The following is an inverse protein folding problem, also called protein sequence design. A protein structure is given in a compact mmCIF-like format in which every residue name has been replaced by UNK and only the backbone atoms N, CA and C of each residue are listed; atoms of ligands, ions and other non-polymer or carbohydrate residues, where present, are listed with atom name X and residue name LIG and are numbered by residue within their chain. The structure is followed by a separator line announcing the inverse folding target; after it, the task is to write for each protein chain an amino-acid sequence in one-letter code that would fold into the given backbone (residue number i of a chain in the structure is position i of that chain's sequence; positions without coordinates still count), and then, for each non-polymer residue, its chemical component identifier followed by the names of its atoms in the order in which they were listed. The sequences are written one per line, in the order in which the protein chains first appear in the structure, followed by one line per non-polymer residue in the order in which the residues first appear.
data_IF_943871847639
#
_entry.id   IF_943871847639
#
_cell.length_a   1.000
_cell.length_b   1.000
_cell.length_c   1.000
_cell.angle_alpha   90.00
_cell.angle_beta   90.00
_cell.angle_gamma   90.00
#
_symmetry.space_group_name_H-M   'P 1'
#
loop_
_entity.id
_entity.type
_entity.pdbx_description
1 polymer ?
#
# COMPACT_ATOMS: atom_id res chain seq x y z
N UNK A 1 -9.54 13.75 -8.75
CA UNK A 1 -8.30 14.77 -8.77
C UNK A 1 -7.22 14.19 -8.22
N UNK A 2 -5.82 14.72 -8.34
CA UNK A 2 -4.28 13.99 -8.09
C UNK A 2 -3.65 15.13 -7.96
N UNK A 3 -2.98 15.30 -6.86
CA UNK A 3 -1.61 16.50 -6.58
C UNK A 3 -0.59 15.61 -6.45
N UNK A 4 0.11 15.71 -7.49
CA UNK A 4 1.12 14.52 -8.17
C UNK A 4 2.54 15.22 -7.67
N UNK A 5 2.64 16.60 -6.87
CA UNK A 5 3.41 16.79 -6.33
C UNK A 5 3.73 16.89 -4.74
N UNK A 6 2.58 16.67 -4.18
CA UNK A 6 2.29 16.06 -2.86
C UNK A 6 2.80 14.04 -3.06
N UNK A 7 1.77 13.71 -3.84
CA UNK A 7 2.28 12.39 -4.27
C UNK A 7 3.50 12.32 -4.29
N UNK A 8 4.14 12.68 -4.97
CA UNK A 8 5.88 12.35 -5.34
C UNK A 8 6.41 12.26 -4.32
N UNK A 9 6.45 13.80 -3.21
CA UNK A 9 7.24 14.26 -2.34
C UNK A 9 6.84 13.02 -0.76
N UNK A 10 6.07 12.59 -0.88
CA UNK A 10 5.18 11.39 0.17
C UNK A 10 5.80 9.89 -0.28
N UNK A 11 6.27 9.44 -1.77
CA UNK A 11 6.48 8.47 -2.31
C UNK A 11 7.65 8.06 -1.85
N UNK A 12 7.74 6.80 -1.11
CA UNK A 12 9.37 6.06 -0.84
C UNK A 12 9.62 5.13 -1.71
N UNK A 13 9.53 5.29 -2.76
CA UNK A 13 9.57 4.45 -4.07
C UNK A 13 10.67 5.24 -5.02
N UNK A 14 11.25 4.51 -5.40
CA UNK A 14 12.22 5.17 -6.30
C UNK A 14 11.41 5.41 -7.73
N UNK A 15 11.15 6.56 -8.47
CA UNK A 15 10.60 6.63 -9.59
C UNK A 15 9.50 7.61 -9.18
N UNK A 16 8.63 8.28 -10.59
CA UNK A 16 7.23 8.98 -10.26
C UNK A 16 6.25 8.33 -10.34
N UNK A 17 5.39 8.88 -9.28
CA UNK A 17 3.76 8.64 -9.41
C UNK A 17 3.15 9.76 -10.40
N UNK A 18 2.78 9.34 -11.65
CA UNK A 18 2.11 10.34 -13.01
C UNK A 18 0.75 10.01 -13.43
N UNK A 19 -0.07 8.77 -12.40
CA UNK A 19 -1.60 8.79 -12.57
C UNK A 19 -2.21 8.16 -11.39
N UNK A 20 -3.74 7.90 -11.25
CA UNK A 20 -3.63 6.98 -10.29
C UNK A 20 -4.89 6.16 -11.40
N UNK A 21 -5.63 5.11 -10.78
CA UNK A 21 -6.60 4.52 -11.39
C UNK A 21 -8.17 4.83 -11.12
N UNK A 22 -9.24 4.23 -11.37
CA UNK A 22 -10.66 5.02 -11.97
C UNK A 22 -11.15 5.67 -9.49
N UNK A 23 -10.57 4.86 -8.90
CA UNK A 23 -11.40 5.48 -8.23
C UNK A 23 -10.35 6.49 -7.18
N UNK A 24 -8.86 6.91 -7.80
CA UNK A 24 -8.07 7.84 -7.13
C UNK A 24 -7.41 7.45 -5.49
N UNK A 25 -7.49 6.26 -5.65
CA UNK A 25 -6.73 5.80 -4.19
C UNK A 25 -5.34 5.28 -4.67
N UNK A 26 -5.03 4.98 -6.06
CA UNK A 26 -3.94 3.75 -6.35
C UNK A 26 -2.54 4.78 -6.71
N UNK A 27 -1.42 4.87 -5.99
CA UNK A 27 -0.59 6.12 -6.30
C UNK A 27 1.06 5.14 -6.64
N UNK A 28 1.05 4.57 -7.57
CA UNK A 28 2.31 3.95 -7.11
C UNK A 28 2.97 4.54 -8.70
N UNK A 29 4.05 4.12 -8.79
CA UNK A 29 5.30 4.45 -9.89
C UNK A 29 4.94 3.03 -11.01
N UNK A 30 5.12 3.55 -12.12
CA UNK A 30 4.65 2.71 -13.40
C UNK A 30 5.94 3.03 -13.90
N UNK A 31 6.27 1.86 -15.09
CA UNK A 31 7.33 2.29 -16.22
C UNK A 31 6.88 1.77 -17.40
N UNK A 32 7.25 2.67 -18.48
CA UNK A 32 6.38 2.36 -19.37
C UNK A 32 7.15 1.55 -20.40
N UNK A 33 5.92 0.13 -21.05
CA UNK A 33 6.22 -0.26 -21.93
C UNK A 33 6.78 0.19 -23.62
N UNK A 34 7.71 -0.47 -24.53
CA UNK A 34 8.27 0.25 -25.70
C UNK A 34 7.29 -1.62 -26.60
N UNK A 35 6.33 -0.46 -27.26
CA UNK A 35 5.55 -1.43 -28.45
C UNK A 35 6.13 -1.42 -29.54
N UNK A 36 6.32 -2.08 -30.48
CA UNK A 36 6.79 -1.73 -32.17
C UNK A 36 5.24 -2.16 -32.84
N UNK A 37 5.53 -1.77 -33.94
CA UNK A 37 4.93 -2.16 -35.09
C UNK A 37 3.94 -2.97 -35.40
N UNK A 38 4.62 -4.16 -35.07
CA UNK A 38 4.05 -5.31 -35.05
C UNK A 38 3.22 -5.60 -33.50
N UNK A 39 2.91 -4.62 -32.87
CA UNK A 39 2.23 -5.04 -31.57
C UNK A 39 3.09 -6.00 -30.54
N UNK A 40 4.25 -6.44 -30.61
CA UNK A 40 4.95 -6.78 -29.76
C UNK A 40 5.98 -5.56 -28.65
N UNK A 41 6.09 -6.49 -28.17
CA UNK A 41 7.31 -5.86 -26.44
C UNK A 41 8.46 -5.42 -27.06
N UNK A 42 9.44 -4.43 -27.20
CA UNK A 42 10.47 -4.45 -27.13
C UNK A 42 11.00 -3.78 -26.18
N UNK A 43 10.17 -3.68 -25.54
CA UNK A 43 10.94 -3.37 -23.81
C UNK A 43 9.94 -3.78 -23.01
N UNK A 44 9.45 -4.07 -22.09
CA UNK A 44 8.43 -4.49 -21.04
C UNK A 44 8.57 -3.64 -19.99
N UNK A 45 8.04 -3.33 -19.92
CA UNK A 45 7.39 -1.71 -18.62
C UNK A 45 6.98 -2.77 -17.16
N UNK A 46 7.02 -1.97 -16.55
CA UNK A 46 5.94 -2.17 -14.93
C UNK A 46 4.96 -1.17 -14.75
N UNK A 47 3.28 -1.96 -15.26
CA UNK A 47 2.37 -1.07 -15.22
C UNK A 47 1.93 -1.39 -13.63
N UNK A 48 0.75 -1.50 -12.71
CA UNK A 48 -0.04 -1.31 -11.94
C UNK A 48 -1.29 -2.43 -11.90
N UNK A 49 -1.39 -3.04 -11.23
CA UNK A 49 -2.27 -3.89 -10.55
C UNK A 49 -3.10 -3.87 -9.04
N UNK A 50 -4.39 -3.95 -9.31
CA UNK A 50 -4.72 -3.53 -7.52
C UNK A 50 -5.20 -4.88 -6.97
N UNK A 51 -4.90 -5.22 -5.40
CA UNK A 51 -5.57 -6.06 -4.54
C UNK A 51 -5.66 -5.18 -3.60
N UNK A 52 -7.24 -5.35 -2.94
CA UNK A 52 -7.45 -4.53 -1.80
C UNK A 52 -8.57 -5.02 -0.51
N UNK A 53 -7.99 -4.82 0.72
CA UNK A 53 -8.65 -5.10 2.16
C UNK A 53 -9.19 -4.17 2.86
N UNK A 54 -10.27 -4.22 3.49
CA UNK A 54 -10.25 -3.09 4.63
C UNK A 54 -10.70 -3.39 5.70
N UNK A 55 -10.33 -2.72 6.88
CA UNK A 55 -10.25 -3.49 8.20
C UNK A 55 -11.31 -2.70 8.48
N UNK A 56 -12.60 -3.43 9.48
CA UNK A 56 -13.54 -2.95 9.74
C UNK A 56 -13.12 -2.18 10.95
N UNK A 57 -13.11 -0.72 11.62
CA UNK A 57 -12.32 -0.04 12.88
C UNK A 57 -12.85 -0.65 13.77
N UNK A 58 -14.24 -0.39 14.05
CA UNK A 58 -15.04 -0.83 15.67
C UNK A 58 -14.54 -2.36 15.78
N UNK A 59 -14.71 -3.17 15.19
CA UNK A 59 -13.98 -4.96 15.21
C UNK A 59 -12.49 -4.55 15.47
N UNK A 60 -12.08 -3.61 15.11
CA UNK A 60 -10.60 -3.69 15.05
C UNK A 60 -9.83 -3.03 16.52
N UNK A 61 -10.60 -2.19 17.16
CA UNK A 61 -10.77 -1.75 18.32
C UNK A 61 -11.01 -2.30 19.43
N UNK A 62 -11.78 -2.96 18.62
CA UNK A 62 -12.31 -4.85 19.94
C UNK A 62 -11.25 -5.69 20.25
N UNK A 63 -10.30 -5.80 19.50
CA UNK A 63 -9.21 -6.90 18.83
C UNK A 63 -8.54 -6.63 20.39
N UNK A 64 -8.07 -8.36 20.35
CA UNK A 64 -7.15 -8.20 21.65
C UNK A 64 -6.01 -8.28 21.36
N UNK A 65 -5.56 -8.52 20.13
CA UNK A 65 -4.24 -8.58 19.37
C UNK A 65 -4.18 -8.04 17.88
N UNK A 66 -4.05 -7.23 17.36
CA UNK A 66 -3.51 -5.65 16.75
C UNK A 66 -3.12 -5.90 15.69
N UNK A 67 -1.56 -6.74 16.22
CA UNK A 67 -0.61 -7.11 15.80
C UNK A 67 -0.73 -8.51 14.34
N UNK A 68 -1.14 -9.35 14.88
CA UNK A 68 -1.89 -10.81 14.38
C UNK A 68 -2.85 -10.16 13.19
N UNK A 69 -3.73 -8.97 13.85
CA UNK A 69 -4.94 -9.14 12.72
C UNK A 69 -4.48 -8.57 11.70
N UNK A 70 -3.39 -7.40 11.79
CA UNK A 70 -2.78 -6.58 10.57
C UNK A 70 -2.04 -7.44 9.72
N UNK A 71 -1.44 -8.72 10.29
CA UNK A 71 -0.20 -9.41 9.98
C UNK A 71 -0.98 -10.33 9.18
N UNK A 72 -1.91 -11.03 9.29
CA UNK A 72 -2.97 -11.84 9.03
C UNK A 72 -3.57 -11.61 7.48
N UNK A 73 -3.94 -9.67 7.68
CA UNK A 73 -4.52 -9.20 6.72
C UNK A 73 -3.61 -9.04 5.59
N UNK A 74 -2.51 -8.74 5.66
CA UNK A 74 -1.22 -8.25 5.07
C UNK A 74 -0.85 -9.24 4.04
N UNK A 75 -1.07 -10.41 4.74
CA UNK A 75 -0.50 -12.35 4.47
C UNK A 75 -1.33 -12.45 3.28
N UNK A 76 -3.17 -12.26 4.01
CA UNK A 76 -4.20 -12.62 2.58
C UNK A 76 -4.02 -11.59 1.61
N UNK A 77 -3.77 -10.50 1.32
CA UNK A 77 -3.72 -9.94 0.31
C UNK A 77 -2.02 -10.42 -0.55
N UNK A 78 -1.12 -10.37 -0.03
CA UNK A 78 0.15 -10.91 -0.28
C UNK A 78 -0.30 -12.32 -0.83
N UNK A 79 -1.07 -12.73 -0.41
CA UNK A 79 -1.44 -14.06 -1.52
C UNK A 79 -2.24 -13.71 -2.54
N UNK A 80 -2.93 -12.85 -2.77
CA UNK A 80 -4.08 -12.55 -3.57
C UNK A 80 -3.17 -12.35 -4.69
N UNK A 81 -1.71 -10.99 -4.34
CA UNK A 81 -1.08 -10.84 -4.91
C UNK A 81 -0.08 -11.97 -5.44
N UNK A 82 0.58 -12.56 -5.18
CA UNK A 82 1.48 -13.79 -5.50
C UNK A 82 0.61 -15.21 -6.47
N UNK A 83 -0.77 -15.33 -6.37
CA UNK A 83 -1.60 -16.08 -7.19
C UNK A 83 -2.16 -15.70 -8.03
N UNK A 84 -2.15 -14.16 -8.75
CA UNK A 84 -2.83 -13.60 -9.65
C UNK A 84 -1.91 -13.94 -11.16
N UNK A 85 -2.41 -14.71 -11.99
CA UNK A 85 -1.99 -14.87 -13.29
C UNK A 85 -2.63 -13.71 -14.36
N UNK A 86 -1.84 -12.80 -14.52
CA UNK A 86 -2.05 -11.96 -15.09
C UNK A 86 -1.22 -11.24 -16.76
N UNK A 87 -0.89 -12.41 -17.74
CA UNK A 87 -0.40 -13.07 -18.76
C UNK A 87 -0.78 -12.14 -19.63
N UNK A 88 -2.32 -12.06 -19.98
CA UNK A 88 -3.48 -11.13 -20.77
C UNK A 88 -2.26 -9.66 -21.19
N UNK A 89 -2.45 -9.58 -20.07
CA UNK A 89 -1.22 -8.07 -19.94
C UNK A 89 0.20 -8.11 -19.37
N UNK A 90 1.24 -8.41 -20.10
CA UNK A 90 2.33 -9.13 -19.45
C UNK A 90 3.12 -8.05 -18.47
N UNK A 91 2.75 -6.60 -19.03
CA UNK A 91 3.55 -5.63 -18.10
C UNK A 91 2.74 -5.56 -16.55
N UNK A 92 1.91 -5.84 -16.51
CA UNK A 92 0.73 -5.73 -15.72
C UNK A 92 1.03 -7.29 -14.47
N UNK A 93 1.06 -8.22 -15.33
CA UNK A 93 2.18 -9.36 -14.41
C UNK A 93 3.49 -9.25 -14.15
N UNK A 94 4.09 -8.84 -14.79
CA UNK A 94 5.85 -8.13 -14.73
C UNK A 94 5.58 -7.38 -13.64
N UNK A 95 4.54 -6.19 -13.55
CA UNK A 95 4.46 -5.21 -12.08
C UNK A 95 3.91 -5.93 -11.06
N UNK A 96 2.96 -6.76 -11.13
CA UNK A 96 2.55 -7.19 -9.71
C UNK A 96 3.91 -8.29 -9.06
N UNK A 97 4.53 -9.06 -10.19
CA UNK A 97 5.32 -9.76 -9.71
C UNK A 97 6.81 -8.84 -9.02
N UNK A 98 7.02 -7.94 -9.55
CA UNK A 98 8.23 -7.38 -9.31
C UNK A 98 7.92 -5.95 -8.30
N UNK A 99 6.59 -6.11 -7.74
CA UNK A 99 6.32 -4.92 -6.55
C UNK A 99 5.75 -5.60 -5.30
N UNK A 100 5.12 -6.93 -5.74
CA UNK A 100 4.37 -7.61 -4.46
C UNK A 100 3.40 -6.36 -3.93
N UNK A 101 2.58 -5.48 -4.22
CA UNK A 101 1.83 -4.25 -4.08
C UNK A 101 0.16 -4.77 -3.53
N UNK A 102 0.29 -4.73 -2.39
CA UNK A 102 -1.04 -4.44 -1.70
C UNK A 102 -2.27 -3.49 -1.53
N UNK A 103 -2.93 -3.08 -1.21
CA UNK A 103 -3.95 -2.02 -0.88
C UNK A 103 -4.60 -2.50 0.37
N UNK A 104 -4.43 -2.06 1.69
CA UNK A 104 -5.06 -2.43 3.42
C UNK A 104 -5.80 -1.05 3.37
N UNK A 105 -6.89 -0.66 3.29
CA UNK A 105 -7.66 0.19 3.85
C UNK A 105 -8.32 0.52 4.90
N UNK A 106 -9.03 0.87 5.37
CA UNK A 106 -9.99 0.52 6.55
C UNK A 106 -10.81 1.56 6.33
N UNK A 107 -12.49 1.42 6.64
CA UNK A 107 -13.87 1.42 6.71
C UNK A 107 -14.49 1.14 8.14
N UNK A 108 -15.57 1.93 8.54
CA UNK A 108 -16.68 1.49 9.84
C UNK A 108 -15.97 2.78 10.93
N UNK A 109 -15.43 4.35 10.28
CA UNK A 109 -14.49 5.28 10.99
C UNK A 109 -15.66 5.71 11.47
N UNK A 110 -16.98 6.28 10.83
CA UNK A 110 -18.15 7.14 11.14
C UNK A 110 -18.69 5.90 12.05
N UNK A 111 -19.02 4.77 12.57
CA UNK A 111 -19.50 4.12 13.07
C UNK A 111 -19.12 3.87 14.28
N UNK A 112 -17.33 3.67 14.57
CA UNK A 112 -16.43 4.20 15.84
C UNK A 112 -17.02 5.55 16.22
N UNK A 113 -16.97 6.88 15.80
CA UNK A 113 -17.35 7.74 16.00
C UNK A 113 -18.62 8.31 17.19
N UNK A 114 -19.75 7.27 16.18
CA UNK A 114 -20.80 7.33 17.03
C UNK A 114 -21.22 6.76 17.97
N UNK A 115 -20.76 5.20 18.01
CA UNK A 115 -20.52 4.54 19.22
C UNK A 115 -19.51 5.21 20.39
N UNK A 116 -18.39 6.34 19.91
CA UNK A 116 -18.19 7.04 20.90
C UNK A 116 -18.01 8.20 21.34
N UNK A 117 -19.30 8.40 20.87
CA UNK A 117 -20.27 10.46 21.22
C UNK A 117 -19.17 10.82 20.18
N UNK A 118 -18.47 11.09 19.09
CA UNK A 118 -17.38 11.84 18.63
C UNK A 118 -18.10 12.39 17.50
N UNK A 119 -17.82 13.73 16.98
CA UNK A 119 -17.80 14.24 15.69
C UNK A 119 -16.95 13.92 14.52
N UNK A 120 -17.06 14.15 13.56
CA UNK A 120 -16.35 14.46 12.32
C UNK A 120 -15.69 15.70 12.49
N UNK A 121 -14.04 15.68 12.60
CA UNK A 121 -13.72 16.91 12.78
C UNK A 121 -13.04 17.59 14.10
N UNK A 122 -13.47 17.19 15.20
CA UNK A 122 -13.38 16.97 16.82
C UNK A 122 -11.72 17.00 16.63
N UNK A 123 -11.22 17.58 17.56
CA UNK A 123 -10.12 17.27 17.90
C UNK A 123 -9.63 15.93 18.47
N UNK A 124 -10.44 15.04 19.35
CA UNK A 124 -10.76 13.67 19.62
C UNK A 124 -10.53 12.84 18.28
N UNK A 125 -11.76 13.12 17.38
CA UNK A 125 -11.72 12.47 16.06
C UNK A 125 -10.45 12.72 14.94
N UNK A 126 -9.92 13.62 15.24
CA UNK A 126 -8.61 13.85 14.74
C UNK A 126 -7.03 13.27 14.95
N UNK A 127 -7.22 12.93 16.46
CA UNK A 127 -6.22 12.50 17.53
C UNK A 127 -6.41 11.05 17.30
N UNK A 128 -7.23 10.72 17.38
CA UNK A 128 -7.59 8.94 17.28
C UNK A 128 -7.65 8.44 15.67
N UNK A 129 -8.26 9.42 14.54
CA UNK A 129 -7.83 8.91 13.31
C UNK A 129 -6.15 9.01 13.19
N UNK A 130 -5.47 9.94 13.47
CA UNK A 130 -3.78 10.41 13.62
C UNK A 130 -3.44 8.86 14.28
N UNK A 131 -3.77 8.53 15.10
CA UNK A 131 -2.99 7.43 16.02
C UNK A 131 -3.29 6.45 15.50
N UNK A 132 -4.29 5.96 15.17
CA UNK A 132 -5.07 4.73 14.34
C UNK A 132 -4.21 4.51 13.04
N UNK A 133 -4.27 5.31 12.32
CA UNK A 133 -3.51 4.92 11.14
C UNK A 133 -2.02 4.69 10.85
N UNK A 134 -1.57 5.71 11.96
CA UNK A 134 0.02 5.80 12.35
C UNK A 134 0.02 4.12 13.14
N UNK A 135 -1.02 3.51 13.61
CA UNK A 135 -0.60 2.16 14.11
C UNK A 135 -0.94 0.85 13.15
N UNK A 136 -1.82 1.26 12.42
CA UNK A 136 -2.46 0.53 11.42
C UNK A 136 -0.78 0.43 10.18
N UNK A 137 -0.32 1.57 9.72
CA UNK A 137 1.05 1.56 8.91
C UNK A 137 2.18 1.08 9.68
N UNK A 138 2.20 1.30 11.39
CA UNK A 138 3.71 0.62 11.99
C UNK A 138 3.25 -1.36 11.55
N UNK A 139 2.48 -1.86 11.91
CA UNK A 139 2.04 -2.95 12.19
C UNK A 139 1.60 -3.52 10.67
N UNK A 140 1.28 -2.75 9.33
CA UNK A 140 1.36 -2.93 7.92
C UNK A 140 3.26 -3.74 7.78
N UNK A 141 3.76 -2.58 8.19
CA UNK A 141 5.64 -2.33 7.43
C UNK A 141 5.92 -3.14 8.33
N UNK A 142 5.61 -4.00 9.64
CA UNK A 142 6.07 -4.58 10.55
C UNK A 142 5.94 -5.90 9.71
N UNK A 143 4.94 -6.20 9.74
CA UNK A 143 4.14 -7.51 8.94
C UNK A 143 5.37 -8.02 7.19
N UNK A 144 5.09 -6.72 6.39
CA UNK A 144 5.70 -6.91 5.12
C UNK A 144 7.63 -7.21 5.59
N UNK A 145 8.09 -6.49 6.30
CA UNK A 145 9.22 -6.84 6.74
C UNK A 145 9.50 -8.77 7.68
N UNK A 146 8.61 -8.32 8.17
CA UNK A 146 8.33 -10.04 8.28
C UNK A 146 8.35 -11.45 7.29
N UNK A 147 7.56 -11.36 6.33
CA UNK A 147 7.36 -11.90 5.10
C UNK A 147 8.62 -11.90 4.56
N UNK A 148 9.81 -10.90 4.52
CA UNK A 148 10.82 -10.35 3.49
C UNK A 148 11.63 -11.33 3.78
N UNK A 149 11.86 -11.47 5.47
CA UNK A 149 13.03 -12.31 6.37
C UNK A 149 12.34 -13.52 5.91
N UNK A 150 11.18 -13.96 6.23
CA UNK A 150 10.34 -15.63 6.05
C UNK A 150 11.15 -15.92 4.36
N UNK A 151 10.87 -14.89 3.55
CA UNK A 151 11.05 -15.68 1.97
C UNK A 151 12.57 -15.01 1.41
N UNK A 152 13.25 -14.26 2.16
CA UNK A 152 14.41 -13.99 1.44
C UNK A 152 14.43 -12.76 0.46
N UNK A 153 13.26 -12.24 0.60
CA UNK A 153 13.02 -11.65 -0.69
C UNK A 153 12.68 -10.26 -0.31
N UNK A 154 12.82 -9.20 -1.30
CA UNK A 154 12.31 -8.02 -0.98
C UNK A 154 11.78 -7.35 -2.53
N UNK A 155 10.78 -6.58 -2.64
CA UNK A 155 10.01 -6.19 -3.83
C UNK A 155 11.53 -5.24 -5.02
N UNK A 156 11.03 -5.29 -5.41
CA UNK A 156 11.75 -4.82 -6.91
C UNK A 156 12.71 -3.68 -6.40
N UNK A 157 13.72 -3.45 -6.42
CA UNK A 157 14.84 -2.07 -5.88
C UNK A 157 14.16 -1.72 -5.02
N UNK A 158 14.15 -2.37 -3.66
CA UNK A 158 13.79 -1.63 -2.28
C UNK A 158 15.25 -1.33 -1.51
N UNK A 159 16.50 -1.46 -2.57
CA UNK A 159 17.91 -1.02 -2.13
C UNK A 159 17.60 1.15 -2.23
N UNK A 160 16.77 1.24 -3.52
CA UNK A 160 16.29 2.74 -3.96
C UNK A 160 15.45 3.45 -2.97
N UNK A 161 14.37 2.83 -2.26
CA UNK A 161 13.41 3.48 -1.58
C UNK A 161 14.23 4.00 -0.01
N UNK A 162 13.16 4.74 -0.10
CA UNK A 162 13.26 5.55 1.42
C UNK A 162 13.67 4.50 2.48
N UNK A 163 12.81 3.32 2.43
CA UNK A 163 12.97 2.33 3.44
C UNK A 163 14.20 2.11 3.35
N UNK A 164 14.79 1.65 2.56
CA UNK A 164 16.12 0.98 2.77
C UNK A 164 17.14 2.05 3.38
N UNK A 165 17.23 3.39 3.06
CA UNK A 165 18.04 4.07 3.37
C UNK A 165 17.49 4.94 4.96
N UNK A 166 16.65 4.39 5.55
CA UNK A 166 15.55 4.81 6.72
C UNK A 166 15.08 6.23 6.69
N UNK A 167 15.16 7.21 5.59
CA UNK A 167 14.13 8.55 5.49
C UNK A 167 12.28 8.33 5.82
N UNK A 168 12.44 7.16 5.44
CA UNK A 168 10.91 6.86 5.68
C UNK A 168 10.38 6.96 7.05
N UNK A 169 10.84 6.88 8.48
CA UNK A 169 11.06 6.96 9.31
C UNK A 169 11.41 8.17 10.15
N UNK A 170 11.97 9.23 9.67
CA UNK A 170 12.21 10.51 9.74
C UNK A 170 11.33 10.97 10.83
N UNK A 171 10.02 11.16 10.06
CA UNK A 171 8.46 11.58 10.78
C UNK A 171 7.77 11.01 11.55
N UNK A 172 8.39 9.95 12.06
CA UNK A 172 7.65 9.44 13.10
C UNK A 172 8.39 9.59 14.34
N UNK A 173 9.64 9.97 14.38
CA UNK A 173 10.88 9.80 15.36
C UNK A 173 11.41 11.36 16.11
N UNK A 174 10.72 12.02 14.98
CA UNK A 174 11.22 14.03 14.90
C UNK A 174 9.68 14.25 15.73
#
# INVERSE_FOLDING_TARGET
MINIDVANRENPIAGKIVSSNLCSEILQVQRPSDIDNGQQYTRLGSDVSCNLGSINIVNMMATQDFDTSVDTMVRALTFVSDTSNLDVVPSIDKGNKEKHAIGLGAMGLAAYFAQNQMYYGDEEALDFTTTFFMTLNYYSIKSSMRIAKERHETFYEFEKSTYANGAYFDKYIN
#
